data_IF_588680596025
#
_entry.id   IF_588680596025
#
_cell.length_a   1.000
_cell.length_b   1.000
_cell.length_c   1.000
_cell.angle_alpha   90.00
_cell.angle_beta   90.00
_cell.angle_gamma   90.00
#
_symmetry.space_group_name_H-M   'P 1'
#
loop_
_entity.id
_entity.type
_entity.pdbx_description
1 polymer ?
#
# COMPACT_ATOMS: atom_id res chain seq x y z
N UNK A 1 -8.17 -37.85 -23.10
CA UNK A 1 -8.54 -37.92 -21.97
C UNK A 1 -8.14 -37.31 -20.81
N UNK A 2 -8.64 -35.81 -20.68
CA UNK A 2 -8.17 -35.39 -19.11
C UNK A 2 -8.27 -36.59 -17.76
N UNK A 3 -7.22 -36.64 -16.85
CA UNK A 3 -7.90 -37.42 -15.90
C UNK A 3 -8.33 -36.85 -15.17
N UNK A 4 -9.53 -37.59 -13.93
CA UNK A 4 -10.32 -36.88 -13.09
C UNK A 4 -9.60 -37.04 -11.51
N UNK A 5 -8.87 -37.63 -11.63
CA UNK A 5 -8.41 -38.60 -9.99
C UNK A 5 -7.59 -36.87 -8.86
N UNK A 6 -7.37 -36.38 -9.57
CA UNK A 6 -6.11 -34.92 -9.02
C UNK A 6 -7.23 -33.74 -8.76
N UNK A 7 -8.38 -33.17 -9.27
CA UNK A 7 -9.29 -32.46 -9.11
C UNK A 7 -10.40 -33.14 -7.55
N UNK A 8 -10.60 -33.73 -7.58
CA UNK A 8 -11.25 -34.30 -6.71
C UNK A 8 -10.41 -34.59 -5.09
N UNK A 9 -9.24 -34.89 -5.05
CA UNK A 9 -8.57 -34.62 -3.63
C UNK A 9 -8.40 -32.93 -3.42
N UNK A 10 -8.25 -32.08 -4.34
CA UNK A 10 -7.85 -30.94 -4.27
C UNK A 10 -9.10 -30.01 -3.59
N UNK A 11 -10.34 -30.71 -4.17
CA UNK A 11 -11.49 -30.07 -3.47
C UNK A 11 -11.73 -30.42 -2.36
N UNK A 12 -11.69 -32.00 -2.01
CA UNK A 12 -11.53 -32.26 -0.66
C UNK A 12 -10.86 -31.82 -0.06
N UNK A 13 -9.23 -31.41 -0.08
CA UNK A 13 -8.32 -30.86 0.50
C UNK A 13 -9.48 -29.56 0.81
N UNK A 14 -10.04 -28.69 -0.09
CA UNK A 14 -9.90 -27.60 0.09
C UNK A 14 -11.54 -27.22 0.85
N UNK A 15 -12.50 -28.05 0.66
CA UNK A 15 -13.67 -28.28 1.47
C UNK A 15 -13.22 -28.33 2.84
N UNK A 16 -12.47 -29.63 3.75
CA UNK A 16 -11.71 -29.61 4.94
C UNK A 16 -11.28 -28.67 5.44
N UNK A 17 -10.21 -27.94 4.83
CA UNK A 17 -9.68 -26.73 5.52
C UNK A 17 -10.96 -25.66 5.15
N UNK A 18 -12.08 -25.95 4.87
CA UNK A 18 -12.53 -24.59 4.55
C UNK A 18 -14.18 -24.83 5.82
N UNK A 19 -14.26 -26.03 6.31
CA UNK A 19 -15.51 -26.45 7.07
C UNK A 19 -14.87 -27.07 8.49
N UNK A 20 -13.75 -26.62 8.80
CA UNK A 20 -13.42 -26.89 10.38
C UNK A 20 -13.61 -25.57 11.71
N UNK A 21 -13.99 -24.30 11.05
CA UNK A 21 -14.09 -23.37 11.51
C UNK A 21 -12.83 -22.47 11.34
N UNK A 22 -11.80 -22.86 11.20
CA UNK A 22 -10.30 -22.30 11.08
C UNK A 22 -10.30 -21.02 10.47
N UNK A 23 -11.05 -20.33 9.54
CA UNK A 23 -11.15 -19.05 9.66
C UNK A 23 -11.33 -18.09 11.00
N UNK A 24 -12.29 -18.40 11.64
CA UNK A 24 -12.77 -17.91 12.73
C UNK A 24 -11.55 -17.88 14.04
N UNK A 25 -10.41 -19.08 13.99
CA UNK A 25 -9.77 -18.55 14.77
C UNK A 25 -8.51 -17.84 14.37
N UNK A 26 -8.08 -18.06 13.04
CA UNK A 26 -7.37 -16.76 12.89
C UNK A 26 -7.86 -15.36 12.33
N UNK A 27 -9.27 -15.56 12.11
CA UNK A 27 -9.80 -14.20 12.48
C UNK A 27 -9.56 -13.56 13.56
N UNK A 28 -9.81 -14.18 14.81
CA UNK A 28 -9.38 -13.66 15.94
C UNK A 28 -8.16 -13.65 16.31
N UNK A 29 -6.91 -14.30 16.14
CA UNK A 29 -5.93 -13.87 15.60
C UNK A 29 -4.81 -12.69 15.31
N UNK A 30 -5.73 -13.33 14.36
CA UNK A 30 -5.60 -11.58 13.17
C UNK A 30 -5.94 -10.38 13.92
N UNK A 31 -7.08 -10.33 14.02
CA UNK A 31 -8.00 -9.52 15.29
C UNK A 31 -7.03 -8.65 16.28
N UNK A 32 -6.11 -9.62 16.88
CA UNK A 32 -5.62 -9.54 18.28
C UNK A 32 -4.11 -8.98 17.75
N UNK A 33 -3.47 -9.11 16.82
CA UNK A 33 -2.22 -8.36 15.88
C UNK A 33 -2.82 -6.57 15.47
N UNK A 34 -3.97 -6.93 14.83
CA UNK A 34 -4.16 -5.98 14.68
C UNK A 34 -4.51 -4.76 15.61
N UNK A 35 -5.30 -5.01 16.50
CA UNK A 35 -5.48 -4.28 17.45
C UNK A 35 -4.00 -3.77 18.38
N UNK A 36 -2.95 -4.76 18.55
CA UNK A 36 -1.70 -3.96 18.90
C UNK A 36 -1.35 -3.04 17.62
N UNK A 37 -1.39 -3.24 16.67
CA UNK A 37 -0.83 -2.69 15.50
C UNK A 37 -1.29 -1.06 15.34
N UNK A 38 -2.86 -1.47 15.87
CA UNK A 38 -3.57 -0.22 15.75
C UNK A 38 -3.21 0.75 17.02
N UNK A 39 -2.57 0.23 18.20
CA UNK A 39 -2.51 1.14 19.00
C UNK A 39 -1.23 1.70 18.84
N UNK A 40 -0.67 1.91 18.44
CA UNK A 40 1.11 2.17 17.80
C UNK A 40 0.78 3.08 16.55
N UNK A 41 -0.64 3.35 16.19
CA UNK A 41 -0.85 4.29 14.87
C UNK A 41 -1.97 4.92 14.96
N UNK A 42 -1.20 6.14 16.25
CA UNK A 42 -2.55 7.50 16.68
C UNK A 42 -1.59 8.72 16.82
N UNK A 43 -1.58 9.35 15.11
CA UNK A 43 -1.96 10.59 15.77
C UNK A 43 -2.32 10.94 14.35
N UNK A 44 -3.61 11.81 14.51
CA UNK A 44 -4.66 12.18 13.43
C UNK A 44 -4.32 12.02 12.23
N UNK A 45 -5.66 11.56 11.25
CA UNK A 45 -5.93 11.68 10.24
C UNK A 45 -5.17 12.55 9.06
N UNK A 46 -4.02 13.14 9.15
CA UNK A 46 -3.69 14.15 8.38
C UNK A 46 -1.68 13.92 8.38
N UNK A 47 -1.86 13.04 9.32
CA UNK A 47 -0.46 12.30 9.46
C UNK A 47 0.12 11.13 8.67
N UNK A 48 -1.22 10.42 8.55
CA UNK A 48 -0.97 9.18 7.56
C UNK A 48 -1.37 9.90 6.40
N UNK A 49 -1.54 10.96 6.05
CA UNK A 49 -1.75 11.16 4.55
C UNK A 49 -0.88 11.93 3.86
N UNK A 50 0.06 12.78 5.43
CA UNK A 50 1.46 13.19 4.93
C UNK A 50 2.41 11.95 4.52
N UNK A 51 2.27 11.01 5.07
CA UNK A 51 3.24 10.38 5.01
C UNK A 51 2.91 8.99 4.21
N UNK A 52 1.64 8.78 3.49
CA UNK A 52 1.63 8.58 2.37
C UNK A 52 2.02 9.36 1.19
N UNK A 53 1.65 10.59 0.91
CA UNK A 53 2.66 11.40 0.77
C UNK A 53 3.96 11.07 0.17
N UNK A 54 5.07 11.32 1.26
CA UNK A 54 6.25 10.90 1.39
C UNK A 54 6.60 9.19 1.16
N UNK A 55 5.67 8.61 1.01
CA UNK A 55 6.24 6.90 0.56
C UNK A 55 6.22 7.34 -0.76
N UNK A 56 5.39 7.69 -1.32
CA UNK A 56 4.74 8.04 -2.66
C UNK A 56 6.31 8.62 -3.53
N UNK A 57 6.62 9.25 -2.83
CA UNK A 57 7.74 9.88 -3.21
C UNK A 57 8.97 9.24 -3.23
N UNK A 58 8.75 8.45 -2.49
CA UNK A 58 9.93 7.70 -1.88
C UNK A 58 11.10 8.33 -0.99
N UNK A 59 10.10 9.16 0.16
CA UNK A 59 11.05 10.00 0.38
C UNK A 59 11.09 9.54 2.20
N UNK A 60 12.24 9.85 3.09
CA UNK A 60 11.45 10.08 4.47
C UNK A 60 10.76 11.49 4.84
N UNK A 61 9.54 11.45 5.99
CA UNK A 61 9.00 12.67 6.40
C UNK A 61 9.96 13.78 6.90
N UNK A 62 11.46 13.22 7.38
CA UNK A 62 12.81 14.21 7.80
C UNK A 62 13.17 14.43 6.54
N UNK A 63 12.82 14.42 5.30
CA UNK A 63 14.04 14.73 4.08
C UNK A 63 14.03 16.34 3.97
N UNK A 64 15.13 16.46 3.22
CA UNK A 64 15.18 17.92 3.04
C UNK A 64 14.41 18.13 1.81
N UNK A 65 13.99 19.35 1.63
CA UNK A 65 13.29 19.89 0.45
C UNK A 65 13.55 19.46 -0.65
N UNK A 66 15.35 19.89 -0.90
CA UNK A 66 16.07 19.29 -1.98
C UNK A 66 16.00 17.61 -2.38
N UNK A 67 15.52 17.33 -1.58
CA UNK A 67 15.46 15.96 -1.44
C UNK A 67 14.34 14.74 -2.09
N UNK A 68 13.21 16.19 -1.81
CA UNK A 68 12.03 15.95 -2.30
C UNK A 68 11.78 16.07 -3.64
N UNK A 69 12.01 17.05 -3.96
CA UNK A 69 12.02 17.65 -5.62
C UNK A 69 13.06 16.85 -6.48
N UNK A 70 14.02 16.83 -6.05
CA UNK A 70 15.08 15.36 -6.62
C UNK A 70 14.43 14.34 -6.66
N UNK A 71 13.60 13.46 -5.57
CA UNK A 71 12.93 11.94 -6.23
C UNK A 71 11.89 12.53 -6.52
N UNK A 72 11.13 13.39 -6.29
CA UNK A 72 9.55 14.04 -7.33
C UNK A 72 10.16 13.74 -8.98
N UNK A 73 11.38 14.56 -9.32
CA UNK A 73 12.22 14.81 -10.54
C UNK A 73 12.24 13.41 -11.22
N UNK A 74 12.92 12.37 -10.72
CA UNK A 74 13.49 11.37 -10.99
C UNK A 74 12.61 10.39 -11.09
N UNK A 75 11.48 10.45 -10.69
CA UNK A 75 9.98 9.48 -10.73
C UNK A 75 9.13 10.39 -11.60
N UNK A 76 8.95 11.66 -12.03
CA UNK A 76 7.93 11.95 -12.86
C UNK A 76 8.59 11.56 -14.09
N UNK A 77 9.42 11.69 -14.66
CA UNK A 77 10.69 11.48 -15.75
C UNK A 77 10.01 9.71 -15.93
N UNK A 78 9.77 9.25 -14.87
CA UNK A 78 9.80 7.61 -15.45
C UNK A 78 8.49 7.52 -15.68
N UNK A 79 7.27 8.15 -15.05
CA UNK A 79 5.87 7.84 -15.04
C UNK A 79 5.44 8.67 -16.63
N UNK A 80 6.37 9.39 -17.33
CA UNK A 80 5.96 10.54 -18.41
C UNK A 80 5.22 9.73 -19.22
N UNK A 81 3.58 10.52 -19.42
CA UNK A 81 3.05 9.45 -20.39
C UNK A 81 3.58 9.93 -21.88
N UNK A 82 4.42 10.65 -22.04
CA UNK A 82 5.41 10.38 -23.34
C UNK A 82 6.14 9.41 -23.24
N UNK A 83 6.59 9.02 -22.40
CA UNK A 83 7.35 7.71 -22.48
C UNK A 83 6.14 6.26 -22.29
N UNK A 84 5.43 6.48 -22.84
CA UNK A 84 4.74 5.14 -22.18
C UNK A 84 4.23 4.80 -20.74
N UNK A 85 4.59 5.77 -20.10
CA UNK A 85 4.11 6.04 -18.49
C UNK A 85 2.74 6.69 -18.14
N UNK A 86 2.14 6.05 -16.68
CA UNK A 86 0.90 5.50 -16.79
C UNK A 86 0.53 7.17 -15.77
N UNK A 87 -0.31 7.89 -16.86
CA UNK A 87 -1.45 9.49 -16.29
C UNK A 87 -1.39 9.30 -14.74
N UNK A 88 -2.70 8.36 -14.09
CA UNK A 88 -2.52 8.38 -13.25
C UNK A 88 -1.34 8.22 -12.26
N UNK A 89 -0.99 7.34 -12.03
CA UNK A 89 0.76 7.43 -11.60
C UNK A 89 0.84 8.66 -11.57
N UNK A 90 1.13 9.55 -12.54
CA UNK A 90 1.90 11.01 -12.59
C UNK A 90 0.83 11.82 -11.83
N UNK A 91 -0.18 11.76 -12.10
CA UNK A 91 -1.58 12.64 -11.10
C UNK A 91 -0.88 12.08 -9.68
N UNK A 92 -1.09 11.07 -9.16
CA UNK A 92 -0.56 10.78 -7.70
C UNK A 92 0.71 11.24 -7.57
N UNK A 93 1.38 11.27 -8.34
CA UNK A 93 3.38 12.02 -7.73
C UNK A 93 2.85 13.21 -7.77
N UNK A 94 1.93 14.38 -8.50
CA UNK A 94 1.71 15.72 -8.37
C UNK A 94 0.77 15.85 -7.17
N UNK A 95 0.06 15.50 -7.11
CA UNK A 95 -0.67 15.48 -6.04
C UNK A 95 -0.28 15.35 -4.16
N UNK A 96 1.05 14.09 -4.45
CA UNK A 96 1.51 14.20 -3.33
C UNK A 96 2.79 14.73 -3.15
N UNK A 97 3.15 15.41 -3.82
CA UNK A 97 4.12 16.43 -4.02
C UNK A 97 3.30 17.82 -3.63
N UNK A 98 2.57 18.59 -4.31
CA UNK A 98 1.87 19.53 -3.97
C UNK A 98 1.05 19.63 -2.29
N UNK A 99 0.40 18.55 -1.82
CA UNK A 99 0.46 18.25 -0.64
C UNK A 99 1.18 18.16 0.39
N UNK A 100 2.47 17.63 0.00
CA UNK A 100 3.95 18.08 1.01
C UNK A 100 4.46 19.80 0.98
N UNK A 101 4.25 19.98 -0.23
CA UNK A 101 4.82 21.32 -0.65
C UNK A 101 4.02 22.52 0.33
N UNK A 102 2.05 21.93 0.67
CA UNK A 102 1.30 23.20 1.17
C UNK A 102 2.12 22.86 2.81
N UNK A 103 1.96 21.69 3.18
CA UNK A 103 2.57 20.96 4.59
C UNK A 103 3.61 22.05 5.33
N UNK A 104 4.77 22.41 4.37
CA UNK A 104 5.94 22.84 4.74
C UNK A 104 5.23 24.31 4.64
N UNK A 105 4.53 24.67 4.09
CA UNK A 105 4.59 26.39 3.92
C UNK A 105 3.70 27.10 4.97
N UNK A 106 3.56 26.28 6.01
CA UNK A 106 2.62 26.59 6.66
C UNK A 106 3.72 26.43 8.02
#
# INVERSE_FOLDING_TARGET
MPGLPKIIFFAIVFYILHATGLLGFFRRLFDEVKKSMAQADAPGKSAGDAEVCYRLLGVTPSAKWEEIEKAYRSKAKVHHPDLGGDEDAMRALNEAYNYIKKLRKG
#
